data_IF_772494791930
#
_entry.id   IF_772494791930
#
_cell.length_a   1.000
_cell.length_b   1.000
_cell.length_c   1.000
_cell.angle_alpha   90.00
_cell.angle_beta   90.00
_cell.angle_gamma   90.00
#
_symmetry.space_group_name_H-M   'P 1'
#
loop_
_entity.id
_entity.type
_entity.pdbx_description
1 polymer ?
#
# COMPACT_ATOMS: atom_id res chain seq x y z
N UNK A 1 -2.14 41.78 5.97
CA UNK A 1 -1.70 42.30 7.69
C UNK A 1 -2.54 42.14 8.54
N UNK A 2 -2.33 41.33 9.41
CA UNK A 2 -1.87 41.67 10.93
C UNK A 2 -2.08 40.88 11.53
N UNK A 3 -0.78 40.79 12.67
CA UNK A 3 -0.41 39.81 13.35
C UNK A 3 -0.38 40.19 14.98
N UNK A 4 -1.59 40.17 15.55
CA UNK A 4 -1.67 40.43 17.29
C UNK A 4 -2.43 40.05 17.51
N UNK A 5 -3.29 39.43 18.82
CA UNK A 5 -1.59 39.31 20.15
C UNK A 5 -1.89 38.71 20.85
N UNK A 6 -0.42 38.53 21.73
CA UNK A 6 -0.28 37.34 23.09
C UNK A 6 -0.74 38.53 23.85
N UNK A 7 -1.54 37.77 25.30
CA UNK A 7 -1.43 38.18 26.23
C UNK A 7 -2.58 37.79 27.26
N UNK A 8 -3.10 37.66 28.38
CA UNK A 8 -2.23 37.64 29.43
C UNK A 8 -3.00 37.04 30.82
N UNK A 9 -2.37 35.67 31.10
CA UNK A 9 -2.89 35.42 32.75
C UNK A 9 -3.57 36.47 33.46
N UNK A 10 -4.42 36.41 33.82
CA UNK A 10 -5.01 37.98 35.09
C UNK A 10 -5.32 36.30 36.26
N UNK A 11 -4.50 36.30 37.23
CA UNK A 11 -4.40 35.90 38.21
C UNK A 11 -5.19 36.42 39.41
N UNK A 12 -6.28 35.43 39.97
CA UNK A 12 -7.09 35.46 41.79
C UNK A 12 -7.66 36.62 41.99
N UNK A 13 -8.42 36.17 42.28
CA UNK A 13 -9.23 36.69 43.59
C UNK A 13 -10.28 35.86 44.16
N UNK A 14 -9.91 35.78 45.38
CA UNK A 14 -10.79 34.37 46.03
C UNK A 14 -11.86 35.08 47.31
N UNK A 15 -13.19 34.57 46.87
CA UNK A 15 -14.32 35.18 47.93
C UNK A 15 -15.20 34.38 47.55
N UNK A 16 -15.78 33.73 48.15
CA UNK A 16 -16.34 32.92 49.68
C UNK A 16 -18.27 32.38 49.60
N UNK A 17 -17.70 31.43 50.06
CA UNK A 17 -18.96 30.78 51.12
C UNK A 17 -20.55 30.90 50.54
N UNK A 18 -21.00 30.06 49.90
CA UNK A 18 -22.02 29.35 50.88
C UNK A 18 -22.39 27.69 50.48
N UNK A 19 -22.87 27.28 51.67
CA UNK A 19 -23.55 26.05 51.80
C UNK A 19 -25.01 25.78 50.84
N UNK A 20 -25.15 24.41 49.50
CA UNK A 20 -25.96 23.91 49.72
C UNK A 20 -25.48 22.46 49.18
N UNK A 21 -26.42 21.35 50.05
CA UNK A 21 -26.07 19.98 50.22
C UNK A 21 -26.84 19.61 49.07
N UNK A 22 -26.34 18.91 47.74
CA UNK A 22 -27.43 17.61 47.41
C UNK A 22 -26.61 16.77 46.16
N UNK A 23 -26.55 15.10 46.73
CA UNK A 23 -25.65 14.26 46.08
C UNK A 23 -26.30 14.02 45.12
N UNK A 24 -26.28 14.68 43.70
CA UNK A 24 -27.10 14.31 42.23
C UNK A 24 -25.91 13.29 42.07
N UNK A 25 -26.32 12.11 42.68
CA UNK A 25 -25.96 10.58 42.03
C UNK A 25 -26.25 10.41 40.63
N UNK A 26 -26.13 10.98 39.43
CA UNK A 26 -26.31 10.75 38.47
C UNK A 26 -25.09 9.94 38.06
N UNK A 27 -25.10 8.50 38.59
CA UNK A 27 -23.83 7.40 37.94
C UNK A 27 -24.02 7.94 36.24
N UNK A 28 -23.24 8.70 36.08
CA UNK A 28 -22.12 8.92 34.87
C UNK A 28 -21.64 7.40 34.73
N UNK A 29 -22.66 6.59 33.28
CA UNK A 29 -22.69 5.44 32.60
C UNK A 29 -20.96 5.89 32.10
N UNK A 30 -20.03 5.31 31.89
CA UNK A 30 -18.94 5.42 31.34
C UNK A 30 -18.97 4.62 30.20
N UNK A 31 -19.63 4.80 29.04
CA UNK A 31 -19.31 3.81 27.94
C UNK A 31 -17.96 4.49 27.66
N UNK A 32 -16.99 3.71 28.13
CA UNK A 32 -15.50 3.39 27.53
C UNK A 32 -15.91 3.39 26.25
N UNK A 33 -15.49 4.20 25.74
CA UNK A 33 -15.29 4.28 23.69
C UNK A 33 -14.05 4.14 23.99
N UNK A 34 -14.14 2.09 24.01
CA UNK A 34 -12.62 1.36 24.01
C UNK A 34 -12.39 1.86 22.34
N UNK A 35 -11.42 2.83 22.10
CA UNK A 35 -10.71 3.52 21.04
C UNK A 35 -10.06 1.89 20.61
N UNK A 36 -10.47 1.29 19.21
CA UNK A 36 -10.27 0.33 18.52
C UNK A 36 -8.56 0.31 18.41
N UNK A 37 -8.02 -0.74 19.18
CA UNK A 37 -6.35 -1.09 19.22
C UNK A 37 -5.62 -0.83 17.72
N UNK A 38 -4.53 0.05 18.29
CA UNK A 38 -4.13 0.21 16.72
C UNK A 38 -3.80 -1.20 16.14
N UNK A 39 -3.78 -0.93 14.98
CA UNK A 39 -3.77 -2.32 14.49
C UNK A 39 -2.17 -2.91 13.69
N UNK A 40 -1.03 -3.34 14.76
CA UNK A 40 0.46 -3.38 14.77
C UNK A 40 0.35 -3.91 13.92
N UNK A 41 0.42 -3.92 12.62
CA UNK A 41 0.92 -4.07 11.06
C UNK A 41 2.27 -4.01 11.27
N UNK A 42 2.91 -5.51 11.34
CA UNK A 42 4.03 -5.74 11.55
C UNK A 42 5.47 -5.21 9.87
N UNK A 43 5.89 -4.46 10.35
CA UNK A 43 6.54 -4.07 9.29
C UNK A 43 7.80 -4.66 8.69
N UNK A 44 7.58 -5.29 7.33
CA UNK A 44 8.51 -6.25 7.17
C UNK A 44 9.77 -5.80 6.04
N UNK A 45 10.95 -5.95 6.20
CA UNK A 45 11.96 -5.10 5.78
C UNK A 45 12.97 -5.80 4.80
N UNK A 46 12.27 -5.38 3.52
CA UNK A 46 11.39 -5.54 2.46
C UNK A 46 11.52 -6.90 1.39
N UNK A 47 10.77 -7.56 2.08
CA UNK A 47 10.01 -9.02 0.69
C UNK A 47 8.69 -9.00 1.16
N UNK A 48 8.19 -8.41 -0.22
CA UNK A 48 6.41 -8.86 0.06
C UNK A 48 6.06 -9.56 -0.74
N UNK A 49 5.76 -10.88 -0.06
CA UNK A 49 4.81 -11.85 -0.93
C UNK A 49 3.60 -11.37 -2.12
N UNK A 50 4.42 -11.88 -2.84
CA UNK A 50 3.87 -11.34 -4.84
C UNK A 50 3.52 -12.67 -5.29
N UNK A 51 1.77 -12.89 -5.70
CA UNK A 51 1.56 -13.83 -6.75
C UNK A 51 1.56 -13.18 -8.36
N UNK A 52 1.63 -14.07 -8.84
CA UNK A 52 1.93 -13.76 -10.62
C UNK A 52 0.84 -14.47 -11.09
N UNK A 53 0.01 -13.76 -11.85
CA UNK A 53 -1.11 -14.41 -12.79
C UNK A 53 -0.98 -14.49 -14.96
N UNK A 54 -0.94 -15.33 -15.61
CA UNK A 54 -0.47 -14.88 -16.79
C UNK A 54 -2.19 -14.55 -17.28
N UNK A 55 -2.06 -13.40 -17.63
CA UNK A 55 -3.17 -12.68 -18.12
C UNK A 55 -2.98 -12.08 -19.67
N UNK A 56 -2.79 -12.54 -20.32
CA UNK A 56 -1.98 -12.04 -21.48
C UNK A 56 -2.36 -13.46 -22.92
N UNK A 57 -2.47 -14.71 -22.11
CA UNK A 57 -2.72 -15.80 -23.21
C UNK A 57 -1.14 -16.54 -24.02
N UNK A 58 0.25 -15.60 -23.39
CA UNK A 58 1.13 -16.17 -23.86
C UNK A 58 1.86 -17.33 -23.45
N UNK A 59 2.28 -18.29 -23.62
CA UNK A 59 3.13 -19.31 -22.94
C UNK A 59 4.17 -19.14 -22.31
N UNK A 60 4.27 -19.18 -20.79
CA UNK A 60 5.43 -19.00 -19.71
C UNK A 60 5.27 -17.68 -19.31
N UNK A 61 4.71 -17.03 -19.60
CA UNK A 61 4.43 -15.09 -19.58
C UNK A 61 4.45 -15.16 -17.67
N UNK A 62 3.88 -15.84 -17.25
CA UNK A 62 3.73 -16.09 -15.18
C UNK A 62 5.16 -16.47 -15.35
N UNK A 63 5.90 -17.54 -15.88
CA UNK A 63 7.23 -17.93 -15.62
C UNK A 63 8.32 -16.83 -15.62
N UNK A 64 8.21 -16.50 -16.70
CA UNK A 64 9.46 -15.75 -16.80
C UNK A 64 9.37 -13.94 -16.37
N UNK A 65 7.85 -13.68 -16.29
CA UNK A 65 7.97 -12.46 -14.71
C UNK A 65 8.35 -12.87 -13.57
N UNK A 66 8.48 -14.04 -12.81
CA UNK A 66 8.60 -14.89 -11.57
C UNK A 66 10.08 -14.40 -11.50
N UNK A 67 10.77 -15.23 -12.81
CA UNK A 67 12.17 -14.74 -12.45
C UNK A 67 12.83 -13.42 -12.89
N UNK A 68 12.06 -12.48 -13.16
CA UNK A 68 12.15 -11.44 -13.57
C UNK A 68 11.98 -10.49 -11.76
N UNK A 69 11.05 -10.67 -11.70
CA UNK A 69 10.53 -10.53 -10.38
C UNK A 69 11.42 -10.92 -8.86
N UNK A 70 11.95 -12.10 -8.91
CA UNK A 70 13.38 -12.65 -7.90
C UNK A 70 14.05 -12.50 -8.46
N UNK A 71 14.68 -12.20 -9.66
CA UNK A 71 15.86 -11.12 -9.79
C UNK A 71 16.30 -10.00 -9.30
N UNK A 72 14.82 -9.54 -8.84
CA UNK A 72 14.42 -7.96 -8.63
C UNK A 72 14.21 -7.97 -7.16
N UNK A 73 14.31 -9.15 -6.10
CA UNK A 73 14.32 -9.14 -4.63
C UNK A 73 12.86 -9.36 -4.25
N UNK A 74 12.20 -9.71 -5.07
CA UNK A 74 10.74 -10.10 -4.46
C UNK A 74 10.39 -11.28 -4.12
N UNK A 75 9.80 -11.95 -3.36
CA UNK A 75 8.71 -13.42 -2.95
C UNK A 75 7.56 -13.38 -4.00
N UNK A 76 8.12 -14.45 -4.87
CA UNK A 76 7.22 -14.62 -5.73
C UNK A 76 6.79 -16.04 -5.38
N UNK A 77 5.62 -15.86 -4.07
CA UNK A 77 5.03 -17.22 -3.49
C UNK A 77 4.01 -18.25 -4.44
N UNK A 78 3.47 -18.31 -5.48
CA UNK A 78 2.78 -18.47 -6.28
C UNK A 78 2.49 -17.69 -7.66
N UNK A 79 1.95 -18.99 -8.76
CA UNK A 79 2.31 -18.61 -9.93
C UNK A 79 1.28 -19.45 -10.68
N UNK A 80 0.32 -18.90 -11.38
CA UNK A 80 -0.68 -19.78 -12.19
C UNK A 80 -1.19 -18.76 -13.96
N UNK A 81 -2.71 -18.91 -13.97
CA UNK A 81 -2.59 -18.55 -15.22
C UNK A 81 -4.61 -17.80 -14.49
N UNK A 82 -4.29 -16.51 -15.09
CA UNK A 82 -5.90 -15.90 -14.91
C UNK A 82 -6.86 -16.48 -15.67
N UNK A 83 -8.24 -16.41 -15.13
CA UNK A 83 -9.39 -16.87 -15.82
C UNK A 83 -9.54 -15.71 -17.04
N UNK A 84 -9.33 -14.52 -17.01
CA UNK A 84 -9.32 -13.77 -18.51
C UNK A 84 -7.63 -13.74 -18.46
N UNK A 85 -7.41 -13.61 -19.85
CA UNK A 85 -6.41 -13.88 -20.38
C UNK A 85 -5.90 -13.10 -22.22
N UNK A 86 -6.66 -11.49 -21.80
CA UNK A 86 -6.54 -10.73 -22.77
C UNK A 86 -6.30 -9.13 -22.73
N UNK A 87 -5.11 -9.31 -21.34
CA UNK A 87 -4.55 -8.50 -21.32
C UNK A 87 -3.48 -7.45 -21.99
N UNK A 88 -3.54 -6.40 -22.58
CA UNK A 88 -2.42 -5.69 -23.09
C UNK A 88 -1.47 -5.43 -22.52
N UNK A 89 -1.83 -4.51 -21.35
CA UNK A 89 -0.72 -3.74 -20.10
C UNK A 89 -1.16 -4.73 -18.96
N UNK A 90 0.77 -4.73 -17.97
CA UNK A 90 0.68 -5.32 -16.84
C UNK A 90 0.14 -4.80 -16.10
N UNK A 91 -0.65 -5.37 -15.06
CA UNK A 91 -1.51 -4.66 -13.75
C UNK A 91 -1.27 -5.04 -12.64
N UNK A 92 -0.61 -4.31 -11.52
CA UNK A 92 -0.66 -4.63 -10.00
C UNK A 92 -2.21 -4.54 -9.23
N UNK A 93 -2.29 -5.50 -8.91
CA UNK A 93 -3.58 -5.45 -7.49
C UNK A 93 -3.11 -5.51 -6.14
N UNK A 94 -2.83 -4.54 -5.53
CA UNK A 94 -2.61 -4.32 -3.57
C UNK A 94 -3.88 -5.32 -3.27
N UNK A 95 -3.14 -5.85 -2.63
CA UNK A 95 -4.19 -6.47 -1.53
C UNK A 95 -3.69 -5.77 -0.26
N UNK A 96 -2.87 -5.56 0.08
CA UNK A 96 -2.00 -4.56 1.37
C UNK A 96 -1.63 -3.32 1.22
N UNK A 97 -2.49 -2.16 0.95
CA UNK A 97 -1.92 -0.78 0.50
C UNK A 97 -0.99 -0.38 1.57
N UNK A 98 -0.60 -0.32 2.48
CA UNK A 98 0.33 -0.25 3.49
C UNK A 98 1.07 -1.33 3.44
N UNK A 99 1.98 -2.06 2.35
CA UNK A 99 2.96 -2.79 2.16
C UNK A 99 3.94 -1.72 1.44
N UNK A 100 5.16 -1.11 1.88
CA UNK A 100 5.93 -0.41 1.89
C UNK A 100 6.45 -0.93 0.74
N UNK A 101 6.73 -1.90 0.17
CA UNK A 101 7.87 -2.43 -1.51
C UNK A 101 6.34 -2.36 -2.47
N UNK A 102 5.17 -1.78 -2.51
CA UNK A 102 4.22 -2.11 -3.42
C UNK A 102 4.86 -0.80 -4.47
N UNK A 103 5.44 0.55 -4.04
CA UNK A 103 6.49 1.60 -4.79
C UNK A 103 7.45 0.79 -5.68
N UNK A 104 8.23 0.36 -5.03
CA UNK A 104 9.39 -0.56 -5.43
C UNK A 104 9.18 -1.94 -6.44
N UNK A 105 7.67 -2.30 -6.69
CA UNK A 105 6.96 -3.21 -7.35
C UNK A 105 6.72 -2.14 -8.81
N UNK A 106 5.83 -1.49 -8.43
CA UNK A 106 5.34 -0.44 -9.40
C UNK A 106 6.95 0.08 -10.57
N UNK A 107 7.82 0.67 -9.60
CA UNK A 107 9.10 1.16 -10.05
C UNK A 107 9.94 0.06 -10.94
N UNK A 108 10.02 -1.36 -10.95
CA UNK A 108 10.37 -2.46 -11.13
C UNK A 108 9.56 -3.45 -12.52
N UNK A 109 8.66 -3.07 -12.24
CA UNK A 109 7.35 -2.99 -13.46
C UNK A 109 7.13 -2.06 -14.44
N UNK A 110 7.81 -0.90 -14.34
CA UNK A 110 7.70 0.36 -15.06
C UNK A 110 6.27 0.55 -15.30
N UNK A 111 5.49 -0.05 -14.80
CA UNK A 111 3.84 -0.01 -15.02
C UNK A 111 3.12 1.50 -13.69
N UNK A 112 2.04 1.90 -14.60
CA UNK A 112 1.37 3.03 -13.21
C UNK A 112 0.22 2.66 -12.95
N UNK A 113 -0.28 1.42 -13.79
CA UNK A 113 -1.35 0.07 -13.50
C UNK A 113 -1.36 -0.19 -12.39
N UNK A 114 -1.96 0.37 -11.57
CA UNK A 114 -1.92 -0.14 -9.97
C UNK A 114 -3.40 -0.35 -9.41
N UNK A 115 -4.33 -1.18 -9.08
CA UNK A 115 -5.16 -1.15 -8.22
C UNK A 115 -5.24 -1.44 -7.15
N UNK A 116 -5.94 -0.76 -6.04
CA UNK A 116 -6.08 -1.28 -4.38
C UNK A 116 -7.40 -2.16 -4.62
N UNK A 117 -6.98 -3.18 -4.46
CA UNK A 117 -8.48 -4.09 -3.71
C UNK A 117 -7.90 -4.71 -2.21
N UNK A 118 -8.50 -4.00 -1.54
CA UNK A 118 -8.04 -4.46 0.07
C UNK A 118 -9.22 -5.99 0.37
N UNK A 119 -8.61 -6.93 0.17
CA UNK A 119 -8.95 -8.22 1.16
C UNK A 119 -8.39 -8.70 2.33
N UNK A 120 -8.95 -8.58 3.42
CA UNK A 120 -8.89 -9.14 4.63
C UNK A 120 -8.53 -10.94 4.89
N UNK A 121 -8.41 -11.23 3.65
CA UNK A 121 -8.14 -12.82 3.87
C UNK A 121 -7.13 -13.12 2.63
N UNK A 122 -6.80 -12.05 2.02
CA UNK A 122 -5.61 -12.09 0.62
C UNK A 122 -4.25 -12.47 1.82
N UNK A 123 -3.51 -13.93 1.54
CA UNK A 123 -2.19 -13.55 2.06
C UNK A 123 -0.87 -12.94 1.48
N UNK A 124 -1.09 -12.66 0.35
CA UNK A 124 -0.20 -12.06 -0.35
C UNK A 124 -0.52 -10.64 -0.13
N UNK A 125 0.83 -9.58 -0.56
CA UNK A 125 0.62 -7.93 -0.56
C UNK A 125 0.15 -7.83 -1.59
N UNK A 126 0.21 -8.23 -2.60
CA UNK A 126 0.29 -7.99 -4.30
C UNK A 126 0.35 -8.96 -5.23
N UNK A 127 -0.59 -9.06 -6.43
CA UNK A 127 -0.98 -10.29 -7.69
C UNK A 127 -0.59 -9.30 -8.42
N UNK A 128 0.38 -9.46 -9.44
CA UNK A 128 0.92 -9.15 -10.55
C UNK A 128 0.37 -9.58 -11.74
N UNK A 129 -1.09 -9.62 -12.63
CA UNK A 129 -1.59 -9.49 -13.84
C UNK A 129 -0.09 -9.14 -14.99
N UNK A 130 0.26 -10.41 -15.53
CA UNK A 130 1.02 -10.21 -16.76
C UNK A 130 0.52 -9.87 -17.90
N UNK A 131 0.39 -9.13 -18.73
CA UNK A 131 0.11 -8.65 -19.65
C UNK A 131 0.86 -9.12 -21.04
N UNK A 132 0.55 -8.23 -22.62
CA UNK A 132 1.25 -8.89 -23.74
C UNK A 132 2.63 -7.92 -23.72
N UNK A 133 2.73 -6.61 -22.50
CA UNK A 133 3.81 -6.09 -22.31
C UNK A 133 4.90 -6.54 -21.37
N UNK A 134 4.63 -7.48 -21.19
CA UNK A 134 5.82 -8.31 -20.43
C UNK A 134 7.01 -8.00 -20.87
N UNK A 135 7.18 -8.85 -22.41
CA UNK A 135 8.54 -9.12 -22.46
C UNK A 135 9.34 -7.40 -22.53
N UNK A 136 8.76 -5.95 -23.01
CA UNK A 136 9.55 -5.21 -22.60
C UNK A 136 9.72 -4.64 -21.44
N UNK A 137 8.68 -5.16 -20.36
CA UNK A 137 9.29 -5.04 -19.11
C UNK A 137 10.60 -5.38 -18.59
N UNK A 138 10.35 -6.86 -19.33
CA UNK A 138 11.76 -7.54 -18.41
C UNK A 138 13.09 -7.38 -19.03
N UNK A 139 12.80 -7.53 -20.79
CA UNK A 139 13.74 -6.93 -21.95
C UNK A 139 13.77 -4.91 -22.33
N UNK A 140 13.73 -4.34 -21.24
CA UNK A 140 13.91 -3.05 -22.06
C UNK A 140 14.77 -2.88 -23.28
N UNK A 141 14.29 -2.53 -24.45
CA UNK A 141 14.94 -2.75 -25.98
C UNK A 141 16.03 -2.07 -25.81
N UNK A 142 17.58 -2.62 -26.19
CA UNK A 142 18.77 -2.31 -26.09
C UNK A 142 19.10 -0.84 -27.03
N UNK A 143 18.38 -0.27 -27.38
CA UNK A 143 18.39 0.76 -28.13
C UNK A 143 19.41 0.97 -28.79
N UNK A 144 19.14 0.52 -30.68
CA UNK A 144 19.98 0.45 -31.30
C UNK A 144 21.10 1.66 -31.60
N UNK A 145 22.59 1.38 -31.12
CA UNK A 145 23.54 2.26 -31.38
C UNK A 145 24.56 1.48 -32.30
N UNK A 146 23.33 1.77 -33.58
CA UNK A 146 23.90 1.55 -34.86
C UNK A 146 25.13 2.87 -35.53
N UNK A 147 25.85 3.06 -35.26
CA UNK A 147 27.04 3.95 -35.04
C UNK A 147 27.19 4.34 -36.57
N UNK A 148 26.78 5.69 -36.58
CA UNK A 148 26.33 6.06 -38.28
C UNK A 148 27.28 7.41 -37.96
N UNK A 149 29.09 6.86 -37.92
CA UNK A 149 29.80 7.96 -38.13
C UNK A 149 30.65 7.35 -39.69
N UNK A 150 29.95 8.66 -40.44
CA UNK A 150 29.94 8.58 -42.04
C UNK A 150 30.72 9.59 -42.67
#
# INVERSE_FOLDING_TARGET
MNVQSIQACKKLRKALTILTLLPVATAFCGCEEEKPAPVVRKVHNIKGEVEVLNSCSMKGAATQMRAFLRNNGFDVVHIGNDRLQNYDETIIVLRNPEWEGAQALAATLKTKNVLVLLDKNATVDAVVHTGRDFQQIIEPDQGEQNDSNK
#
